data_IF_939481867797
#
_entry.id   IF_939481867797
#
_cell.length_a   1.000
_cell.length_b   1.000
_cell.length_c   1.000
_cell.angle_alpha   90.00
_cell.angle_beta   90.00
_cell.angle_gamma   90.00
#
_symmetry.space_group_name_H-M   'P 1'
#
loop_
_entity.id
_entity.type
_entity.pdbx_description
1 polymer ?
#
# COMPACT_ATOMS: atom_id res chain seq x y z
N UNK A 1 -8.44 8.82 3.65
CA UNK A 1 -10.12 7.85 2.94
C UNK A 1 -10.05 7.98 1.60
N UNK A 2 -9.39 9.01 0.81
CA UNK A 2 -8.98 8.53 -0.88
C UNK A 2 -8.32 7.68 -1.21
N UNK A 3 -6.76 7.68 -0.49
CA UNK A 3 -6.19 6.56 -0.39
C UNK A 3 -6.68 5.41 0.05
N UNK A 4 -7.38 4.93 0.84
CA UNK A 4 -7.87 3.95 1.71
C UNK A 4 -8.70 3.40 0.77
N UNK A 5 -9.59 4.07 0.07
CA UNK A 5 -10.45 3.57 -1.12
C UNK A 5 -10.14 3.29 -2.38
N UNK A 6 -8.55 3.77 -2.80
CA UNK A 6 -8.18 3.71 -4.30
C UNK A 6 -7.32 1.63 -3.33
N UNK A 7 -6.99 2.04 -2.37
CA UNK A 7 -6.50 0.37 -2.14
C UNK A 7 -7.17 -0.73 -2.14
N UNK A 8 -8.35 0.17 -1.35
CA UNK A 8 -9.67 -0.91 -1.58
C UNK A 8 -10.29 -1.57 -3.08
N UNK A 9 -10.09 -0.49 -3.88
CA UNK A 9 -10.75 -0.37 -4.63
C UNK A 9 -9.71 -1.76 -6.18
N UNK A 10 -8.23 -1.57 -5.60
CA UNK A 10 -7.58 -2.30 -6.45
C UNK A 10 -7.51 -3.62 -5.71
N UNK A 11 -7.49 -3.90 -4.64
CA UNK A 11 -7.77 -5.57 -4.37
C UNK A 11 -9.19 -5.78 -4.80
N UNK A 12 -9.51 -5.07 -4.78
CA UNK A 12 -11.63 -5.54 -5.34
C UNK A 12 -11.49 -6.08 -6.59
N UNK A 13 -10.44 -5.36 -7.52
CA UNK A 13 -10.41 -5.99 -9.18
C UNK A 13 -9.63 -6.75 -8.71
N UNK A 14 -9.12 -7.36 -8.64
CA UNK A 14 -7.74 -8.36 -8.73
C UNK A 14 -8.28 -9.56 -7.66
N UNK A 15 -9.62 -9.15 -7.03
CA UNK A 15 -10.77 -10.59 -6.51
C UNK A 15 -11.31 -11.34 -7.27
N UNK A 16 -11.98 -9.91 -7.99
CA UNK A 16 -13.06 -9.87 -8.91
C UNK A 16 -12.82 -10.46 -10.64
N UNK A 17 -11.53 -9.37 -11.22
CA UNK A 17 -10.90 -10.02 -12.61
C UNK A 17 -10.48 -11.13 -12.56
N UNK A 18 -9.56 -11.21 -11.44
CA UNK A 18 -8.61 -12.12 -11.76
C UNK A 18 -8.79 -13.08 -10.74
N UNK A 19 -9.62 -13.25 -9.90
CA UNK A 19 -9.54 -14.19 -9.01
C UNK A 19 -8.31 -14.46 -7.81
N UNK A 20 -8.08 -13.67 -7.23
CA UNK A 20 -7.11 -13.54 -7.03
C UNK A 20 -7.84 -13.85 -4.95
N UNK A 21 -7.15 -14.68 -4.22
CA UNK A 21 -7.64 -15.41 -3.24
C UNK A 21 -6.77 -14.63 -1.91
N UNK A 22 -5.63 -14.28 -2.70
CA UNK A 22 -4.83 -13.49 -1.49
C UNK A 22 -4.28 -12.16 -1.91
N UNK A 23 -4.35 -11.28 -1.85
CA UNK A 23 -3.92 -10.03 -2.62
C UNK A 23 -3.30 -8.74 -1.19
N UNK A 24 -2.36 -8.08 -1.06
CA UNK A 24 -2.26 -7.43 -0.45
C UNK A 24 -1.20 -5.83 -1.22
N UNK A 25 -2.12 -4.77 -0.76
CA UNK A 25 -1.56 -3.31 -0.99
C UNK A 25 -0.55 -3.47 0.01
N UNK A 26 1.30 -3.38 0.04
CA UNK A 26 1.77 -2.93 1.26
C UNK A 26 2.25 -1.76 1.00
N UNK A 27 2.37 -0.67 1.88
CA UNK A 27 2.98 0.59 1.75
C UNK A 27 4.74 0.41 1.84
N UNK A 28 5.59 0.96 1.27
CA UNK A 28 7.00 1.20 2.05
C UNK A 28 7.82 2.36 2.25
N UNK A 29 7.72 2.32 3.47
CA UNK A 29 8.25 3.78 3.72
C UNK A 29 9.80 3.20 5.07
N UNK A 30 10.45 4.57 4.63
CA UNK A 30 11.53 4.74 5.85
C UNK A 30 11.06 5.41 7.09
N UNK A 31 11.76 4.43 8.16
CA UNK A 31 11.64 4.82 9.40
C UNK A 31 13.43 4.84 9.88
N UNK A 32 14.00 5.68 10.55
CA UNK A 32 15.11 6.49 10.67
C UNK A 32 16.22 5.74 9.27
N UNK A 33 16.63 4.72 9.16
CA UNK A 33 17.55 4.53 8.05
C UNK A 33 17.17 2.62 7.80
N UNK A 34 16.20 2.18 8.36
CA UNK A 34 15.62 1.06 7.54
C UNK A 34 14.01 1.39 6.74
N UNK A 35 14.15 0.65 5.54
CA UNK A 35 12.86 0.54 4.54
C UNK A 35 12.19 -0.47 5.50
N UNK A 36 10.84 -0.19 5.97
CA UNK A 36 9.83 -1.10 6.44
C UNK A 36 9.03 -1.19 5.68
N UNK A 37 7.93 -2.29 5.32
CA UNK A 37 7.01 -2.44 4.82
C UNK A 37 5.77 -3.10 5.94
N UNK A 38 4.17 -2.40 5.18
CA UNK A 38 3.24 -3.00 6.52
C UNK A 38 2.08 -2.72 5.80
N UNK A 39 1.03 -3.80 5.55
CA UNK A 39 -0.67 -3.78 4.53
C UNK A 39 -1.45 -2.64 5.01
N UNK A 40 -1.82 -2.04 4.10
CA UNK A 40 -2.79 -1.15 3.90
C UNK A 40 -3.87 -1.72 3.72
N UNK A 41 -4.00 -2.80 2.29
CA UNK A 41 -5.44 -3.33 2.04
C UNK A 41 -5.35 -4.49 1.86
N UNK A 42 -6.23 -5.71 2.14
CA UNK A 42 -5.82 -6.96 1.68
C UNK A 42 -7.12 -7.54 1.67
N UNK A 43 -6.71 -8.77 1.31
CA UNK A 43 -8.19 -9.99 1.06
C UNK A 43 -8.22 -10.80 2.09
N UNK A 44 -9.18 -10.92 3.40
CA UNK A 44 -9.57 -11.57 4.33
C UNK A 44 -10.89 -12.32 3.95
N UNK A 45 -11.13 -13.91 3.99
CA UNK A 45 -12.36 -14.38 3.83
C UNK A 45 -12.95 -14.37 2.77
N UNK A 46 -12.73 -13.62 1.63
CA UNK A 46 -13.13 -13.06 0.11
C UNK A 46 -13.58 -11.70 0.30
N UNK A 47 -13.14 -11.02 1.32
CA UNK A 47 -13.88 -9.50 1.52
C UNK A 47 -12.30 -8.83 1.30
N UNK A 48 -12.51 -7.51 0.95
CA UNK A 48 -11.61 -6.71 1.09
C UNK A 48 -11.84 -6.20 2.32
N UNK A 49 -10.32 -5.95 3.40
CA UNK A 49 -9.95 -5.07 4.52
C UNK A 49 -9.05 -3.93 3.94
N UNK A 50 -9.13 -3.10 4.86
CA UNK A 50 -8.19 -2.07 5.06
C UNK A 50 -7.63 -1.36 6.17
N UNK A 51 -6.42 -1.04 6.34
CA UNK A 51 -6.06 -0.63 7.85
C UNK A 51 -5.81 1.46 7.58
N UNK A 52 -6.59 2.01 7.91
CA UNK A 52 -6.72 3.38 8.06
C UNK A 52 -5.73 3.25 8.95
N UNK A 53 -4.09 3.59 8.68
CA UNK A 53 -3.18 3.88 9.42
C UNK A 53 -3.01 4.81 10.57
N UNK A 54 -2.96 4.60 12.08
CA UNK A 54 -2.74 5.45 12.81
C UNK A 54 -1.47 5.00 13.36
N UNK A 55 -0.57 6.15 13.37
CA UNK A 55 0.78 5.98 13.51
C UNK A 55 1.70 5.02 15.15
N UNK A 56 0.27 4.41 15.33
CA UNK A 56 0.39 3.70 16.76
C UNK A 56 0.14 2.06 16.65
N UNK A 57 -0.31 1.91 15.66
CA UNK A 57 -1.20 0.38 15.63
C UNK A 57 -0.20 -0.56 15.17
N UNK A 58 0.40 -0.26 13.90
CA UNK A 58 1.21 -1.40 13.32
C UNK A 58 2.69 -1.65 12.99
N UNK A 59 3.32 -2.00 13.75
CA UNK A 59 5.35 -1.64 13.15
C UNK A 59 5.14 -2.78 12.07
N UNK A 60 6.24 -1.74 10.91
CA UNK A 60 6.28 -2.18 10.31
C UNK A 60 7.22 -3.33 10.21
N UNK A 61 7.54 -4.53 8.74
CA UNK A 61 8.28 -5.46 9.24
C UNK A 61 9.43 -4.92 8.19
N UNK A 62 10.90 -5.24 7.93
CA UNK A 62 11.86 -4.74 7.30
C UNK A 62 11.29 -5.10 6.02
N UNK A 63 11.97 -5.06 4.96
CA UNK A 63 11.97 -5.37 3.55
C UNK A 63 12.86 -6.40 3.09
N UNK A 64 13.64 -6.35 4.41
CA UNK A 64 14.89 -7.28 4.20
C UNK A 64 14.57 -8.66 3.95
N UNK A 65 13.17 -8.87 4.93
CA UNK A 65 12.69 -10.10 4.91
C UNK A 65 11.73 -10.79 3.44
N UNK A 66 11.85 -9.82 2.65
CA UNK A 66 11.20 -10.50 1.23
C UNK A 66 12.95 -10.33 0.63
N UNK A 67 13.70 -11.02 0.51
CA UNK A 67 14.98 -10.63 -0.81
C UNK A 67 14.27 -10.80 -1.99
N UNK A 68 13.61 -11.71 -2.41
CA UNK A 68 13.14 -11.22 -4.21
C UNK A 68 12.25 -10.43 -4.43
N UNK A 69 11.98 -9.70 -3.51
CA UNK A 69 10.91 -8.39 -3.61
C UNK A 69 12.52 -7.22 -3.77
N UNK A 70 13.30 -7.16 -2.75
CA UNK A 70 14.66 -6.27 -2.71
C UNK A 70 15.88 -6.32 -3.82
N UNK A 71 16.14 -7.57 -4.34
CA UNK A 71 16.71 -7.64 -5.33
C UNK A 71 15.73 -7.33 -6.69
N UNK A 72 14.67 -7.12 -6.91
CA UNK A 72 13.46 -6.95 -8.04
C UNK A 72 13.59 -5.25 -7.99
N UNK A 73 13.66 -4.71 -6.65
CA UNK A 73 13.76 -3.06 -6.69
C UNK A 73 15.07 -3.05 -6.95
N UNK A 74 15.93 -3.08 -6.86
CA UNK A 74 17.63 -3.29 -6.77
C UNK A 74 17.42 -3.07 -8.30
N UNK A 75 16.90 -4.07 -8.79
CA UNK A 75 17.26 -4.30 -10.60
C UNK A 75 16.23 -3.25 -11.34
N UNK A 76 15.68 -2.42 -10.20
CA UNK A 76 14.60 -1.58 -11.19
C UNK A 76 13.24 -2.47 -11.65
N UNK A 77 13.23 -3.88 -11.16
CA UNK A 77 12.51 -4.72 -11.98
C UNK A 77 10.71 -3.91 -11.97
N UNK A 78 9.98 -4.30 -12.82
CA UNK A 78 8.21 -3.96 -12.89
C UNK A 78 7.77 -5.22 -11.82
N UNK A 79 8.06 -6.49 -12.11
CA UNK A 79 7.63 -7.62 -11.30
C UNK A 79 8.61 -8.70 -10.27
N UNK A 80 8.48 -9.54 -9.47
CA UNK A 80 9.21 -11.01 -9.28
C UNK A 80 7.91 -12.10 -9.23
N UNK A 81 8.52 -12.69 -8.89
CA UNK A 81 7.87 -13.88 -8.72
C UNK A 81 9.30 -14.48 -7.85
N UNK A 82 8.54 -15.46 -6.72
CA UNK A 82 9.32 -17.00 -6.06
C UNK A 82 7.69 -17.70 -5.21
N UNK A 83 8.51 -18.66 -4.98
CA UNK A 83 7.88 -19.91 -4.16
C UNK A 83 8.37 -20.20 -3.04
N UNK A 84 7.53 -20.36 -2.10
CA UNK A 84 7.58 -19.97 -0.78
C UNK A 84 7.64 -21.29 -0.24
N UNK A 85 8.24 -21.97 1.09
CA UNK A 85 8.41 -23.50 1.53
C UNK A 85 7.48 -24.23 1.07
N UNK A 86 6.24 -23.48 1.44
CA UNK A 86 4.98 -24.40 1.45
C UNK A 86 4.45 -24.72 0.07
N UNK A 87 5.52 -23.90 -1.45
CA UNK A 87 4.62 -24.36 -2.39
C UNK A 87 3.65 -23.11 -3.22
N UNK A 88 3.86 -22.33 -2.24
CA UNK A 88 2.61 -21.34 -2.47
C UNK A 88 3.60 -20.00 -3.41
N UNK A 89 2.89 -19.82 -4.47
CA UNK A 89 3.09 -18.86 -5.70
C UNK A 89 3.41 -17.32 -4.78
N UNK A 90 4.13 -16.24 -5.17
CA UNK A 90 3.81 -15.16 -4.53
C UNK A 90 4.61 -13.99 -6.01
N UNK A 91 3.58 -13.76 -6.70
CA UNK A 91 3.88 -12.54 -7.09
C UNK A 91 3.84 -10.92 -6.98
N UNK A 92 5.28 -10.22 -7.28
CA UNK A 92 5.70 -9.19 -6.25
C UNK A 92 5.43 -7.74 -7.51
N UNK A 93 4.94 -7.04 -7.12
CA UNK A 93 5.08 -5.86 -7.80
C UNK A 93 5.03 -4.55 -7.11
N UNK A 94 6.39 -4.08 -7.72
CA UNK A 94 6.68 -2.39 -7.11
C UNK A 94 5.85 -1.81 -7.67
N UNK A 95 5.39 -0.70 -7.00
CA UNK A 95 4.63 0.37 -7.76
C UNK A 95 5.69 1.67 -7.52
N UNK A 96 6.08 1.98 -8.65
CA UNK A 96 7.61 3.14 -8.82
C UNK A 96 6.96 4.16 -9.29
N UNK A 97 7.06 5.37 -8.42
CA UNK A 97 6.48 6.74 -8.50
C UNK A 97 7.77 7.99 -8.50
N UNK A 98 8.22 8.78 -9.94
CA UNK A 98 9.65 9.05 -9.52
C UNK A 98 10.71 8.29 -8.89
N UNK A 99 11.34 7.70 -9.70
CA UNK A 99 12.70 6.96 -8.99
C UNK A 99 12.21 5.69 -7.82
N UNK A 100 11.11 6.21 -7.36
CA UNK A 100 10.78 5.25 -6.01
C UNK A 100 9.68 4.47 -6.10
N UNK A 101 10.04 3.28 -5.18
CA UNK A 101 8.85 2.41 -4.74
C UNK A 101 8.71 2.78 -3.21
N UNK A 102 6.85 3.35 -3.39
CA UNK A 102 6.39 3.83 -1.81
C UNK A 102 5.51 3.07 -1.91
N UNK A 103 5.21 2.19 -2.95
CA UNK A 103 3.95 0.39 -2.39
C UNK A 103 4.16 -0.38 -3.43
N UNK A 104 4.07 -1.42 -2.33
CA UNK A 104 3.98 -3.15 -3.10
C UNK A 104 2.77 -3.42 -3.39
N UNK A 105 2.66 -4.28 -4.19
CA UNK A 105 1.21 -4.95 -4.67
C UNK A 105 1.99 -6.48 -4.61
N UNK A 106 1.87 -7.58 -3.57
CA UNK A 106 1.74 -8.61 -3.13
C UNK A 106 0.18 -10.06 -3.78
N UNK A 107 0.49 -10.41 -4.87
CA UNK A 107 -0.67 -11.92 -4.70
C UNK A 107 -0.08 -12.84 -4.86
N UNK A 108 -0.78 -13.57 -4.18
CA UNK A 108 -0.40 -15.04 -3.70
C UNK A 108 -1.60 -16.41 -4.09
N UNK A 109 -1.09 -17.50 -4.74
CA UNK A 109 -1.21 -18.25 -5.35
C UNK A 109 -0.74 -19.72 -5.29
N UNK A 110 -1.94 -20.52 -5.22
CA UNK A 110 -1.26 -22.06 -5.11
C UNK A 110 -0.46 -22.44 -6.28
N UNK A 111 -0.92 -21.66 -7.87
CA UNK A 111 -0.37 -21.62 -8.65
C UNK A 111 0.14 -20.54 -9.71
N UNK A 112 1.09 -20.86 -10.28
CA UNK A 112 1.24 -19.29 -11.21
C UNK A 112 0.40 -18.66 -11.67
N UNK A 113 0.58 -17.10 -11.91
CA UNK A 113 -0.93 -17.02 -12.74
C UNK A 113 -0.28 -17.52 -14.34
N UNK A 114 -1.22 -16.99 -15.13
CA UNK A 114 -1.37 -17.53 -16.52
C UNK A 114 -0.67 -16.35 -17.45
N UNK A 115 -0.41 -16.51 -18.19
CA UNK A 115 -0.04 -15.69 -19.64
C UNK A 115 -0.68 -14.66 -20.11
N UNK A 116 -2.12 -15.19 -19.86
CA UNK A 116 -3.50 -14.44 -20.36
C UNK A 116 -4.15 -13.73 -18.76
N UNK A 117 -3.68 -13.84 -17.92
CA UNK A 117 -4.05 -13.44 -16.23
C UNK A 117 -3.03 -12.49 -16.10
N UNK A 118 -1.72 -12.27 -16.55
CA UNK A 118 -0.82 -11.20 -16.00
C UNK A 118 -1.04 -9.87 -16.73
N UNK A 119 -1.60 -9.96 -17.82
CA UNK A 119 -1.60 -8.56 -18.51
C UNK A 119 -3.09 -8.02 -17.74
N UNK A 120 -3.42 -8.98 -17.34
CA UNK A 120 -5.08 -8.33 -16.74
C UNK A 120 -4.81 -7.32 -15.34
N UNK A 121 -3.69 -8.37 -14.40
CA UNK A 121 -2.85 -7.55 -13.13
C UNK A 121 -2.68 -6.01 -13.55
N UNK A 122 -1.48 -6.43 -14.65
CA UNK A 122 -0.60 -5.25 -15.16
C UNK A 122 -1.88 -3.83 -15.60
N UNK A 123 -2.84 -4.01 -16.09
CA UNK A 123 -4.06 -3.20 -16.23
C UNK A 123 -4.23 -2.35 -15.04
N UNK A 124 -4.96 -3.91 -14.42
CA UNK A 124 -5.15 -2.83 -12.81
C UNK A 124 -4.63 -2.17 -12.08
N UNK A 125 -3.29 -2.77 -12.11
CA UNK A 125 -1.75 -1.59 -11.99
C UNK A 125 -1.91 -0.41 -12.19
N UNK A 126 -1.94 -0.56 -13.75
CA UNK A 126 -1.63 0.22 -14.66
C UNK A 126 -2.73 1.67 -14.00
N UNK A 127 -4.02 1.00 -13.96
CA UNK A 127 -5.30 1.97 -13.18
C UNK A 127 -4.82 2.82 -12.22
N UNK A 128 -4.36 1.35 -11.32
CA UNK A 128 -3.96 2.41 -9.82
C UNK A 128 -2.98 3.20 -9.40
N UNK A 129 -1.83 2.86 -10.33
CA UNK A 129 -0.63 4.16 -10.69
C UNK A 129 -1.44 5.18 -11.15
N UNK A 130 -1.81 5.32 -11.79
CA UNK A 130 -2.48 6.52 -12.84
C UNK A 130 -3.29 7.04 -11.51
N UNK A 131 -4.23 7.03 -10.86
CA UNK A 131 -4.86 7.31 -9.72
C UNK A 131 -4.23 8.08 -8.33
N UNK A 132 -3.14 6.84 -8.38
CA UNK A 132 -1.89 7.46 -7.28
C UNK A 132 -1.32 8.80 -7.75
N UNK A 133 -1.41 8.56 -8.67
CA UNK A 133 -0.38 10.11 -9.35
C UNK A 133 -1.45 11.32 -9.40
N UNK A 134 -2.65 10.74 -9.74
CA UNK A 134 -3.66 12.18 -9.44
C UNK A 134 -3.69 12.50 -8.23
N UNK A 135 -3.94 11.64 -7.24
CA UNK A 135 -4.20 12.02 -5.75
C UNK A 135 -3.15 12.93 -5.31
N UNK A 136 -1.69 12.22 -5.79
CA UNK A 136 -0.36 13.00 -5.82
C UNK A 136 -0.13 14.30 -5.74
N UNK A 137 -0.76 14.46 -7.23
CA UNK A 137 -0.97 15.94 -7.97
C UNK A 137 -1.67 16.91 -7.10
N UNK A 138 -3.13 16.19 -6.95
CA UNK A 138 -4.20 17.19 -6.56
C UNK A 138 -3.51 17.57 -4.40
N UNK A 139 -3.03 16.93 -3.90
CA UNK A 139 -2.62 17.35 -2.74
C UNK A 139 -1.54 18.31 -2.76
N UNK A 140 -0.49 18.19 -3.61
CA UNK A 140 0.66 19.51 -3.70
C UNK A 140 0.12 20.63 -4.35
N UNK A 141 0.80 21.45 -4.07
CA UNK A 141 1.06 23.10 -4.19
C UNK A 141 1.50 23.11 -5.59
N UNK A 142 1.24 23.29 -7.05
CA UNK A 142 2.18 23.38 -7.89
C UNK A 142 3.63 24.20 -7.88
N UNK A 143 3.64 24.72 -7.36
CA UNK A 143 5.00 25.95 -6.86
C UNK A 143 6.08 25.51 -6.50
N UNK A 144 5.50 24.81 -5.32
CA UNK A 144 6.32 24.76 -4.17
C UNK A 144 6.79 22.97 -4.02
N UNK A 145 5.67 22.46 -4.66
CA UNK A 145 5.49 20.90 -3.90
C UNK A 145 5.37 20.65 -3.09
N UNK A 146 5.29 21.49 -1.79
CA UNK A 146 4.61 20.98 -0.45
C UNK A 146 3.33 20.43 -0.50
N UNK A 147 2.68 20.26 0.46
CA UNK A 147 0.93 20.14 0.70
C UNK A 147 0.33 21.13 0.23
N UNK A 148 -1.07 21.54 -0.29
CA UNK A 148 -1.42 22.66 -0.52
C UNK A 148 -2.48 22.49 1.31
N UNK A 149 -2.65 23.81 1.15
CA UNK A 149 -3.35 24.20 2.47
C UNK A 149 -4.18 23.47 3.05
N UNK A 150 -5.18 22.53 2.06
CA UNK A 150 -6.01 21.95 2.60
C UNK A 150 -5.46 20.42 3.05
N UNK A 151 -5.20 19.98 2.59
CA UNK A 151 -4.14 18.59 2.85
C UNK A 151 -3.45 18.85 3.86
N UNK A 152 -2.69 20.09 3.93
CA UNK A 152 -2.21 19.97 4.97
C UNK A 152 -3.05 20.21 6.44
N UNK A 153 -3.95 21.20 6.59
CA UNK A 153 -4.60 21.41 7.71
C UNK A 153 -5.52 20.18 7.99
N UNK A 154 -5.58 19.07 7.09
CA UNK A 154 -6.87 17.85 7.67
C UNK A 154 -5.39 16.74 7.84
N UNK A 155 -4.03 16.92 7.05
CA UNK A 155 -2.95 15.85 8.67
C UNK A 155 -3.26 16.76 9.45
N UNK A 156 -2.73 17.71 9.57
CA UNK A 156 -2.42 18.70 11.16
C UNK A 156 -3.45 18.18 12.01
N UNK A 157 -4.73 18.70 11.65
CA UNK A 157 -5.71 18.29 12.41
C UNK A 157 -5.93 16.91 13.30
N UNK A 158 -5.63 15.96 12.41
CA UNK A 158 -5.93 14.24 12.40
C UNK A 158 -4.30 14.22 13.27
N UNK A 159 -3.29 14.96 13.45
CA UNK A 159 -1.70 14.52 14.29
C UNK A 159 -2.52 14.85 15.40
N UNK A 160 -3.17 16.31 15.77
CA UNK A 160 -3.41 17.27 16.85
C UNK A 160 -4.32 15.80 17.93
N UNK A 161 -5.71 15.52 17.44
CA UNK A 161 -6.46 14.60 17.44
C UNK A 161 -6.09 13.45 18.13
N UNK A 162 -4.82 12.97 17.69
CA UNK A 162 -4.29 11.79 18.72
C UNK A 162 -3.08 12.15 19.64
N UNK A 163 -2.82 13.34 19.15
CA UNK A 163 -1.91 13.45 20.29
C UNK A 163 -2.40 14.44 21.81
N UNK A 164 -3.75 14.69 21.34
CA UNK A 164 -4.30 15.43 22.53
C UNK A 164 -5.04 14.35 23.19
N UNK A 165 -4.56 13.86 24.53
CA UNK A 165 -5.36 12.82 25.50
C UNK A 165 -6.80 13.48 25.97
N UNK A 166 -7.59 12.85 25.87
CA UNK A 166 -9.37 13.19 26.15
C UNK A 166 -9.29 13.57 27.70
N UNK A 167 -8.76 14.93 28.13
CA UNK A 167 -8.93 15.51 29.46
C UNK A 167 -10.59 14.99 29.72
N UNK A 168 -10.59 13.74 30.87
CA UNK A 168 -11.86 12.90 31.36
C UNK A 168 -11.56 14.43 32.40
N UNK A 169 -12.65 15.73 32.32
CA UNK A 169 -13.27 16.27 33.45
C UNK A 169 -13.58 15.75 34.73
N UNK A 170 -13.31 16.07 35.92
CA UNK A 170 -13.76 15.22 37.08
C UNK A 170 -15.45 15.98 37.25
N UNK A 171 -15.87 15.00 37.25
CA UNK A 171 -17.48 15.06 38.06
C UNK A 171 -17.67 15.64 38.80
N UNK A 172 -17.96 17.28 38.98
CA UNK A 172 -18.68 17.86 40.13
C UNK A 172 -19.04 17.05 40.67
N UNK A 173 -19.00 16.72 42.26
CA UNK A 173 -19.88 16.28 43.08
C UNK A 173 -20.33 17.66 43.56
#
# INVERSE_FOLDING_TARGET
>A
RDHTLLDASVISALHELVGAKQARVLEVFKLRDELLMRPRAWIKDGKVVTNEVTATETAGVPITDFPVLVECIEKRGTNAEEITPDGNHILWLPIWTNDKVGSCLEISSQTPYSSQTLPVIEGVLSVYRNYQSLIDYSERDSLTGLYNRKTFDDQFSRIVSIAVPHETLPADD
#
